data_IF_523477385345
#
_entry.id   IF_523477385345
#
_cell.length_a   1.000
_cell.length_b   1.000
_cell.length_c   1.000
_cell.angle_alpha   90.00
_cell.angle_beta   90.00
_cell.angle_gamma   90.00
#
_symmetry.space_group_name_H-M   'P 1'
#
loop_
_entity.id
_entity.type
_entity.pdbx_description
1 polymer ?
#
# COMPACT_ATOMS: atom_id res chain seq x y z
N UNK A 1 11.32 -12.52 23.11
CA UNK A 1 10.82 -13.59 21.86
C UNK A 1 10.85 -12.67 20.70
N UNK A 2 11.88 -13.45 19.62
CA UNK A 2 12.02 -12.39 18.51
C UNK A 2 10.76 -12.40 17.78
N UNK A 3 10.74 -10.81 16.97
CA UNK A 3 9.30 -11.06 17.10
C UNK A 3 9.50 -11.46 15.07
N UNK A 4 7.80 -12.42 15.12
CA UNK A 4 7.83 -12.70 13.47
C UNK A 4 7.91 -11.95 12.62
N UNK A 5 8.75 -11.67 11.54
CA UNK A 5 8.86 -11.21 10.54
C UNK A 5 7.98 -10.76 10.08
N UNK A 6 7.67 -9.30 10.03
CA UNK A 6 6.29 -8.83 8.71
C UNK A 6 6.74 -9.08 7.63
N UNK A 7 6.13 -10.20 6.76
CA UNK A 7 6.64 -10.66 5.20
C UNK A 7 5.64 -10.26 4.43
N UNK A 8 5.55 -10.76 3.19
CA UNK A 8 4.60 -10.61 1.98
C UNK A 8 3.25 -11.38 2.51
N UNK A 9 2.95 -12.56 2.71
CA UNK A 9 2.03 -12.95 2.86
C UNK A 9 1.38 -12.05 4.06
N UNK A 10 1.70 -11.74 5.09
CA UNK A 10 1.14 -11.58 6.41
C UNK A 10 0.44 -9.81 5.70
N UNK A 11 1.46 -8.98 4.66
CA UNK A 11 1.01 -7.93 4.50
C UNK A 11 -0.22 -8.45 3.60
N UNK A 12 -0.31 -9.21 2.62
CA UNK A 12 -1.51 -9.57 1.66
C UNK A 12 -2.76 -9.44 2.70
N UNK A 13 -2.60 -10.73 3.34
CA UNK A 13 -3.86 -11.14 4.45
C UNK A 13 -3.73 -9.74 5.25
N UNK A 14 -3.31 -9.02 5.50
CA UNK A 14 -4.27 -7.76 6.25
C UNK A 14 -4.82 -6.26 5.34
N UNK A 15 -4.29 -6.52 3.70
CA UNK A 15 -4.45 -5.37 3.02
C UNK A 15 -5.97 -6.57 2.19
N UNK A 16 -6.18 -7.68 2.28
CA UNK A 16 -7.26 -8.02 2.06
C UNK A 16 -8.42 -8.05 2.79
N UNK A 17 -8.22 -8.78 4.20
CA UNK A 17 -8.89 -8.29 5.25
C UNK A 17 -9.35 -6.97 5.59
N UNK A 18 -8.64 -5.97 4.90
CA UNK A 18 -9.26 -4.28 5.22
C UNK A 18 -10.31 -3.48 4.04
N UNK A 19 -9.28 -3.97 2.61
CA UNK A 19 -10.24 -3.66 1.18
C UNK A 19 -10.04 -4.53 0.31
N UNK A 20 -10.11 -5.72 0.70
CA UNK A 20 -10.54 -7.07 -0.23
C UNK A 20 -12.06 -6.85 -0.81
N UNK A 21 -12.84 -6.20 -0.18
CA UNK A 21 -14.53 -6.18 -0.46
C UNK A 21 -14.41 -4.49 -1.38
N UNK A 22 -13.48 -3.83 -1.38
CA UNK A 22 -13.58 -2.77 -2.83
C UNK A 22 -12.93 -2.95 -3.95
N UNK A 23 -12.08 -4.41 -3.75
CA UNK A 23 -11.40 -5.14 -5.51
C UNK A 23 -11.40 -6.15 -4.89
N UNK A 24 -11.51 -7.12 -5.80
CA UNK A 24 -11.94 -8.38 -6.23
C UNK A 24 -10.29 -8.90 -6.52
N UNK A 25 -9.61 -7.89 -7.14
CA UNK A 25 -8.31 -7.91 -7.44
C UNK A 25 -7.06 -8.02 -6.38
N UNK A 26 -7.16 -7.43 -5.09
CA UNK A 26 -6.80 -7.27 -4.12
C UNK A 26 -7.12 -9.18 -3.54
N UNK A 27 -7.93 -9.79 -3.57
CA UNK A 27 -8.16 -11.20 -3.23
C UNK A 27 -7.76 -12.26 -3.99
N UNK A 28 -7.81 -12.14 -5.71
CA UNK A 28 -7.42 -12.89 -6.78
C UNK A 28 -6.08 -12.89 -6.96
N UNK A 29 -5.39 -11.76 -6.57
CA UNK A 29 -3.97 -11.60 -6.69
C UNK A 29 -3.30 -11.51 -5.12
N UNK A 30 -3.62 -12.56 -4.53
CA UNK A 30 -3.19 -12.83 -3.14
C UNK A 30 -1.71 -13.42 -3.09
N UNK A 31 -0.78 -12.76 -2.47
CA UNK A 31 0.65 -12.74 -2.16
C UNK A 31 1.31 -12.13 -3.30
N UNK A 32 0.83 -11.78 -4.34
CA UNK A 32 1.21 -11.40 -5.65
C UNK A 32 1.43 -9.72 -5.25
N UNK A 33 2.23 -9.08 -4.60
CA UNK A 33 2.30 -7.80 -3.65
C UNK A 33 1.97 -6.32 -4.55
N UNK A 34 2.92 -6.66 -5.86
CA UNK A 34 3.28 -5.96 -6.87
C UNK A 34 1.98 -5.50 -7.79
N UNK A 35 1.29 -6.51 -7.96
CA UNK A 35 -0.53 -6.26 -8.51
C UNK A 35 -1.50 -5.91 -7.13
N UNK A 36 -1.15 -6.75 -6.35
CA UNK A 36 -2.31 -5.93 -5.06
C UNK A 36 -2.05 -4.02 -4.85
N UNK A 37 -0.56 -3.66 -4.91
CA UNK A 37 -0.11 -2.18 -4.73
C UNK A 37 -1.14 -1.43 -6.53
N UNK A 38 -0.97 -2.57 -7.69
CA UNK A 38 -1.70 -1.52 -8.47
C UNK A 38 -3.27 -1.56 -8.36
N UNK A 39 -3.79 -2.40 -8.00
CA UNK A 39 -5.14 -2.16 -7.39
C UNK A 39 -5.73 -1.25 -6.10
N UNK A 40 -4.88 -1.36 -5.08
CA UNK A 40 -4.29 -0.57 -3.88
C UNK A 40 -4.55 1.48 -4.36
N UNK A 41 -4.06 1.16 -5.64
CA UNK A 41 -3.17 2.74 -6.33
C UNK A 41 -4.88 2.69 -6.88
N UNK A 42 -5.71 2.03 -7.39
CA UNK A 42 -6.60 2.10 -8.16
C UNK A 42 -7.76 3.00 -7.34
N UNK A 43 -7.66 1.93 -6.21
CA UNK A 43 -9.10 1.78 -5.07
C UNK A 43 -8.72 3.16 -4.44
N UNK A 44 -7.26 3.96 -4.19
CA UNK A 44 -7.23 5.06 -3.94
C UNK A 44 -7.79 6.46 -4.56
N UNK A 45 -7.26 6.04 -6.20
CA UNK A 45 -8.34 7.14 -6.99
C UNK A 45 -9.51 7.07 -7.34
N UNK A 46 -10.50 6.45 -7.02
CA UNK A 46 -11.62 5.32 -7.18
C UNK A 46 -12.41 5.76 -6.16
N UNK A 47 -12.31 5.15 -4.91
CA UNK A 47 -12.46 5.68 -3.73
C UNK A 47 -11.86 6.79 -2.65
N UNK A 48 -11.90 7.85 -2.77
CA UNK A 48 -11.06 8.57 -1.67
C UNK A 48 -11.63 8.85 -0.33
N UNK A 49 -12.57 8.23 0.16
CA UNK A 49 -13.34 8.10 1.10
C UNK A 49 -12.30 7.02 2.04
N UNK A 50 -11.17 6.19 1.28
CA UNK A 50 -10.81 5.24 1.32
C UNK A 50 -9.49 5.59 1.80
N UNK A 51 -8.67 6.20 0.68
CA UNK A 51 -7.50 6.90 0.62
C UNK A 51 -6.75 7.40 1.44
N UNK A 52 -7.05 7.40 2.29
CA UNK A 52 -6.61 8.55 3.92
C UNK A 52 -6.15 7.43 4.53
N UNK A 53 -7.01 6.42 4.74
CA UNK A 53 -6.68 4.95 5.58
C UNK A 53 -5.87 4.29 5.17
N UNK A 54 -5.83 4.27 3.77
CA UNK A 54 -4.52 3.33 3.05
C UNK A 54 -3.56 3.72 3.11
N UNK A 55 -3.34 5.25 2.17
CA UNK A 55 -2.04 5.83 2.77
C UNK A 55 -1.19 5.49 4.26
N UNK A 56 -2.18 5.86 4.77
CA UNK A 56 -1.32 5.84 6.33
C UNK A 56 -0.86 4.26 7.15
N UNK A 57 -1.81 3.09 6.29
CA UNK A 57 -1.08 2.27 6.41
C UNK A 57 0.06 1.56 5.63
N UNK A 58 -0.24 2.49 4.89
CA UNK A 58 1.25 1.94 4.06
C UNK A 58 2.36 2.77 4.64
N UNK A 59 2.42 4.04 4.98
CA UNK A 59 3.16 4.89 6.28
C UNK A 59 3.37 3.84 7.08
N UNK A 60 2.75 3.32 7.47
CA UNK A 60 2.97 2.25 8.88
C UNK A 60 3.63 1.41 8.25
N UNK A 61 3.44 0.69 7.90
CA UNK A 61 4.48 -0.54 7.07
C UNK A 61 5.43 -0.15 6.77
N UNK A 62 5.68 0.95 5.80
CA UNK A 62 7.24 1.45 5.68
C UNK A 62 7.95 1.66 7.20
N UNK A 63 7.56 2.51 8.15
CA UNK A 63 8.32 2.34 8.95
C UNK A 63 8.41 1.12 9.97
N UNK A 64 7.71 -0.07 9.46
CA UNK A 64 7.60 -0.77 10.87
C UNK A 64 8.72 -1.18 10.39
N UNK A 65 9.46 -2.12 11.55
CA UNK A 65 11.25 -2.46 12.10
C UNK A 65 10.36 -3.99 11.67
N UNK A 66 11.63 -4.86 10.43
CA UNK A 66 11.19 -6.17 11.04
C UNK A 66 10.24 -6.35 9.42
N UNK A 67 9.43 -5.37 8.80
CA UNK A 67 8.88 -5.74 7.40
C UNK A 67 9.99 -6.23 6.55
N UNK A 68 10.08 -7.18 5.70
CA UNK A 68 10.51 -8.00 4.21
C UNK A 68 10.63 -6.32 3.20
N UNK A 69 11.36 -6.74 2.59
CA UNK A 69 12.46 -5.11 1.66
C UNK A 69 11.22 -5.40 0.54
N UNK A 70 10.64 -6.50 0.10
CA UNK A 70 9.78 -6.88 -1.09
C UNK A 70 8.71 -5.56 -0.74
N UNK A 71 7.94 -5.64 0.37
CA UNK A 71 6.72 -5.24 0.44
C UNK A 71 7.14 -3.62 0.22
N UNK A 72 8.07 -3.37 0.74
CA UNK A 72 8.56 -2.01 0.47
C UNK A 72 8.83 -1.49 -0.96
N UNK A 73 9.75 -2.47 -1.80
CA UNK A 73 10.08 -2.40 -3.23
C UNK A 73 8.49 -2.32 -3.88
N UNK A 74 7.59 -3.04 -3.61
CA UNK A 74 6.44 -3.12 -4.34
C UNK A 74 5.83 -1.94 -4.19
N UNK A 75 5.51 -1.40 -2.94
CA UNK A 75 4.90 0.21 -2.81
C UNK A 75 5.80 1.34 -3.50
N UNK A 76 7.06 0.90 -3.61
CA UNK A 76 7.59 1.95 -4.03
C UNK A 76 7.44 2.12 -5.94
N UNK A 77 7.27 0.67 -6.34
CA UNK A 77 7.75 0.49 -7.77
C UNK A 77 6.43 0.25 -8.59
N UNK A 78 5.11 0.13 -7.44
CA UNK A 78 3.87 -0.29 -8.61
C UNK A 78 2.90 0.28 -7.78
N UNK A 79 2.68 0.79 -6.86
CA UNK A 79 1.56 1.82 -5.94
C UNK A 79 1.90 3.31 -7.35
N UNK A 80 0.76 4.18 -6.58
CA UNK A 80 0.61 5.49 -7.41
C UNK A 80 2.22 6.11 -7.25
N UNK A 81 2.29 6.56 -8.22
CA UNK A 81 3.75 7.66 -8.19
C UNK A 81 3.18 8.93 -7.78
N UNK A 82 4.03 10.49 -7.72
CA UNK A 82 3.58 11.63 -7.09
C UNK A 82 2.78 12.22 -8.13
N UNK A 83 2.95 11.91 -9.57
CA UNK A 83 2.05 12.48 -10.31
C UNK A 83 0.95 12.22 -10.34
N UNK A 84 0.50 11.08 -10.30
CA UNK A 84 -1.11 10.20 -9.54
C UNK A 84 -1.45 10.75 -8.60
N UNK A 85 -1.14 10.94 -7.35
CA UNK A 85 -1.17 11.63 -6.08
C UNK A 85 -1.91 13.13 -5.98
N UNK A 86 -0.82 13.62 -6.82
CA UNK A 86 -1.14 15.23 -7.03
C UNK A 86 -2.57 15.31 -8.02
N UNK A 87 -2.73 14.27 -9.40
CA UNK A 87 -3.64 14.50 -9.77
C UNK A 87 -5.45 13.91 -8.99
N UNK A 88 -5.02 13.07 -8.50
CA UNK A 88 -6.27 12.77 -7.50
C UNK A 88 -6.14 13.59 -6.00
N UNK A 89 -5.71 14.35 -6.29
CA UNK A 89 -5.65 15.21 -4.80
C UNK A 89 -5.06 14.95 -3.47
N UNK A 90 -4.96 13.82 -3.38
CA UNK A 90 -4.13 13.27 -2.56
C UNK A 90 -2.59 13.12 -2.05
N UNK A 91 -2.18 14.31 -2.41
CA UNK A 91 -0.24 14.37 -2.46
C UNK A 91 -0.19 14.89 -0.91
N UNK A 92 -1.46 15.60 -0.25
CA UNK A 92 -1.41 16.36 0.80
C UNK A 92 -1.68 15.42 2.40
N UNK A 93 -2.50 14.04 1.83
CA UNK A 93 -2.81 12.91 2.67
C UNK A 93 -1.24 11.98 2.87
N UNK A 94 -0.73 12.55 2.29
CA UNK A 94 0.51 11.33 1.83
C UNK A 94 1.25 11.53 3.39
N UNK A 95 1.34 10.21 4.19
CA UNK A 95 2.09 10.38 5.79
C UNK A 95 4.05 10.94 5.10
N UNK A 96 4.54 10.92 6.27
CA UNK A 96 5.92 10.81 5.77
C UNK A 96 6.47 10.15 5.17
N UNK A 97 6.66 8.82 6.56
CA UNK A 97 7.42 7.89 5.61
C UNK A 97 6.87 7.29 4.16
N UNK A 98 5.70 7.23 3.58
CA UNK A 98 5.05 6.72 2.67
C UNK A 98 6.18 7.75 1.24
N UNK A 99 5.59 9.51 1.73
CA UNK A 99 6.44 10.83 1.09
C UNK A 99 7.97 10.02 0.62
N UNK A 100 9.00 9.58 1.47
CA UNK A 100 10.03 9.04 1.12
C UNK A 100 10.71 7.82 0.44
N UNK A 101 9.95 7.14 0.31
CA UNK A 101 9.41 6.23 -0.87
C UNK A 101 8.65 6.15 -1.85
N UNK A 102 7.92 6.97 -2.09
CA UNK A 102 7.26 7.26 -3.01
C UNK A 102 7.77 7.98 -4.62
N UNK A 103 8.05 7.13 -5.82
CA UNK A 103 8.90 7.64 -6.65
C UNK A 103 8.18 9.00 -7.47
N UNK A 104 9.41 10.26 -7.72
CA UNK A 104 9.25 11.73 -7.60
C UNK A 104 8.43 11.85 -8.97
#
# INVERSE_FOLDING_TARGET
MPETPYNGDAFSRDLIARWGHLSDGLAYDEGLLHLQMGHLGVVCVTRPGSAKAILQFLGEVVSRPGAAAEIREAITDSFLDWGDLRVAGLARTVPPPLSSVIRG
#
